data_IF_056314760886
#
_entry.id   IF_056314760886
#
_cell.length_a   1.000
_cell.length_b   1.000
_cell.length_c   1.000
_cell.angle_alpha   90.00
_cell.angle_beta   90.00
_cell.angle_gamma   90.00
#
_symmetry.space_group_name_H-M   'P 1'
#
loop_
_entity.id
_entity.type
_entity.pdbx_description
1 polymer ?
#
# COMPACT_ATOMS: atom_id res chain seq x y z
N UNK A 1 -25.17 -8.60 6.32
CA UNK A 1 -24.79 -9.76 5.87
C UNK A 1 -24.33 -10.04 5.02
N UNK A 2 -24.73 -9.81 3.76
CA UNK A 2 -24.36 -9.84 2.54
C UNK A 2 -23.17 -8.72 2.25
N UNK A 3 -23.13 -7.78 2.44
CA UNK A 3 -21.57 -7.28 2.26
C UNK A 3 -19.74 -8.05 3.43
N UNK A 4 -20.28 -8.15 4.38
CA UNK A 4 -19.31 -9.40 5.02
C UNK A 4 -18.88 -10.32 4.61
N UNK A 5 -20.06 -11.24 3.80
CA UNK A 5 -20.13 -12.22 3.08
C UNK A 5 -18.89 -12.01 1.60
N UNK A 6 -19.51 -11.20 1.08
CA UNK A 6 -19.03 -10.92 -0.75
C UNK A 6 -17.69 -10.19 -0.06
N UNK A 7 -17.26 -9.57 0.85
CA UNK A 7 -15.72 -8.70 1.00
C UNK A 7 -15.24 -9.72 1.53
N UNK A 8 -15.42 -10.76 2.35
CA UNK A 8 -14.45 -12.10 2.95
C UNK A 8 -14.07 -12.58 2.07
N UNK A 9 -15.38 -13.48 0.71
CA UNK A 9 -15.33 -14.02 -0.26
C UNK A 9 -13.80 -13.66 -1.13
N UNK A 10 -13.78 -12.21 -1.54
CA UNK A 10 -13.13 -11.55 -2.13
C UNK A 10 -11.69 -11.42 -2.06
N UNK A 11 -11.44 -11.13 -0.67
CA UNK A 11 -10.03 -11.07 0.54
C UNK A 11 -9.55 -12.50 1.01
N UNK A 12 -10.28 -13.75 0.53
CA UNK A 12 -9.64 -14.75 1.19
C UNK A 12 -8.45 -14.85 0.95
N UNK A 13 -7.72 -14.29 0.41
CA UNK A 13 -6.27 -14.71 -0.30
C UNK A 13 -5.09 -13.51 0.27
N UNK A 14 -5.98 -12.07 0.87
CA UNK A 14 -5.25 -11.43 1.78
C UNK A 14 -5.42 -11.08 3.34
N UNK A 15 -5.66 -12.38 3.38
CA UNK A 15 -5.95 -12.43 5.13
C UNK A 15 -5.36 -11.68 5.77
N UNK A 16 -5.31 -10.95 6.81
CA UNK A 16 -4.39 -10.41 7.76
C UNK A 16 -3.69 -8.73 7.26
N UNK A 17 -4.06 -8.34 5.78
CA UNK A 17 -4.11 -7.30 5.11
C UNK A 17 -5.16 -6.00 5.18
N UNK A 18 -4.63 -4.91 5.78
CA UNK A 18 -5.57 -3.94 6.05
C UNK A 18 -5.71 -3.44 4.10
N UNK A 19 -7.37 -3.94 3.82
CA UNK A 19 -7.46 -3.45 2.61
C UNK A 19 -8.75 -2.48 2.56
N UNK A 20 -8.37 -1.12 1.95
CA UNK A 20 -9.16 -0.35 1.95
C UNK A 20 -10.21 -0.49 0.88
N UNK A 21 -11.66 0.02 0.80
CA UNK A 21 -13.02 -0.54 0.61
C UNK A 21 -13.80 0.61 -0.16
N UNK A 22 -14.01 0.75 -0.93
CA UNK A 22 -14.97 2.23 -1.61
C UNK A 22 -16.23 1.39 -1.45
N UNK A 23 -17.31 1.91 -0.98
CA UNK A 23 -18.84 1.45 -1.20
C UNK A 23 -19.68 2.40 -1.99
N UNK A 24 -20.10 2.41 -2.87
CA UNK A 24 -21.23 2.66 -3.25
C UNK A 24 -22.83 2.75 -3.19
N UNK A 25 -23.22 3.35 -2.03
CA UNK A 25 -24.77 2.49 -1.80
C UNK A 25 -25.55 3.61 -2.60
N UNK A 26 -26.86 3.04 -3.40
CA UNK A 26 -28.03 3.33 -4.27
C UNK A 26 -29.05 3.53 -3.10
N UNK A 27 -30.35 4.76 -3.67
CA UNK A 27 -31.48 4.28 -3.50
C UNK A 27 -32.49 3.54 -2.98
N UNK A 28 -32.47 2.60 -4.05
CA UNK A 28 -32.63 1.27 -4.03
C UNK A 28 -32.29 0.59 -2.75
N UNK A 29 -31.20 0.69 -2.27
CA UNK A 29 -30.67 -0.02 -1.12
C UNK A 29 -29.82 -1.30 -1.59
N UNK A 30 -29.53 -1.04 -2.77
CA UNK A 30 -28.18 -2.04 -3.46
C UNK A 30 -27.09 -1.04 -3.11
N UNK A 31 -25.77 -2.10 -3.15
CA UNK A 31 -24.72 -1.60 -3.23
C UNK A 31 -23.97 -2.19 -4.04
N UNK A 32 -22.58 -1.69 -4.13
CA UNK A 32 -21.44 -1.71 -5.14
C UNK A 32 -20.27 -1.33 -4.38
N UNK A 33 -19.15 -2.42 -4.32
CA UNK A 33 -17.88 -2.05 -3.77
C UNK A 33 -16.70 -2.19 -4.28
N UNK A 34 -15.39 -1.51 -4.45
CA UNK A 34 -14.42 -2.01 -5.17
C UNK A 34 -13.06 -2.09 -3.89
N UNK A 35 -12.53 -3.12 -3.82
CA UNK A 35 -11.63 -3.34 -2.56
C UNK A 35 -10.33 -3.13 -3.75
N UNK A 36 -9.55 -2.27 -2.94
CA UNK A 36 -8.70 -1.35 -3.22
C UNK A 36 -6.85 -2.29 -2.64
N UNK A 37 -6.17 -2.02 -3.25
CA UNK A 37 -5.10 -2.29 -2.62
C UNK A 37 -4.52 -2.17 -1.72
N UNK A 38 -3.82 -2.99 -0.76
CA UNK A 38 -3.35 -2.43 0.72
C UNK A 38 -2.45 -0.61 0.34
N UNK A 39 -2.53 -0.22 2.27
CA UNK A 39 -1.82 1.30 1.89
C UNK A 39 -0.57 0.72 1.32
N UNK A 40 0.16 2.04 0.32
CA UNK A 40 1.97 1.77 0.44
C UNK A 40 2.72 1.68 1.97
N UNK A 41 1.88 2.25 3.12
CA UNK A 41 2.74 2.54 4.31
C UNK A 41 2.64 1.07 4.75
N UNK A 42 1.44 -0.26 4.98
CA UNK A 42 1.58 -0.94 5.64
C UNK A 42 2.23 -1.86 4.66
N UNK A 43 1.98 -1.80 3.87
CA UNK A 43 3.44 -2.37 2.34
C UNK A 43 4.80 -2.93 2.55
N UNK A 44 5.40 -1.15 3.03
CA UNK A 44 6.19 -1.07 3.06
C UNK A 44 6.67 -1.49 4.71
N UNK A 45 5.70 -1.27 5.66
CA UNK A 45 5.98 -2.27 7.09
C UNK A 45 5.87 -3.63 7.11
N UNK A 46 5.19 -4.18 5.85
CA UNK A 46 5.20 -5.40 6.28
C UNK A 46 6.78 -5.83 5.60
N UNK A 47 7.24 -5.34 4.35
CA UNK A 47 8.43 -5.27 3.42
C UNK A 47 10.10 -4.74 4.75
N UNK A 48 9.70 -4.34 5.46
CA UNK A 48 10.70 -3.99 6.70
C UNK A 48 10.61 -4.68 7.63
N UNK A 49 9.80 -5.42 7.88
CA UNK A 49 8.81 -6.20 9.53
C UNK A 49 9.09 -5.43 10.14
N UNK A 50 8.31 -4.55 9.99
CA UNK A 50 8.18 -3.08 11.51
C UNK A 50 6.78 -2.42 11.68
N UNK A 51 6.28 -2.93 12.81
CA UNK A 51 4.74 -2.15 13.43
C UNK A 51 4.16 -1.37 13.32
N UNK A 52 5.32 -0.11 13.47
CA UNK A 52 5.15 1.47 13.72
C UNK A 52 5.95 2.20 12.13
N UNK A 53 6.24 3.21 12.00
CA UNK A 53 6.71 4.54 11.16
C UNK A 53 7.50 5.23 12.66
N UNK A 54 8.25 6.14 12.13
CA UNK A 54 9.06 6.95 12.95
C UNK A 54 8.00 8.02 13.11
N UNK A 55 8.50 8.25 14.34
CA UNK A 55 7.51 9.84 15.23
C UNK A 55 8.22 10.77 14.45
N UNK A 56 9.14 11.06 14.46
CA UNK A 56 10.18 11.86 14.04
C UNK A 56 10.53 11.65 12.16
N UNK A 57 10.29 11.36 11.16
CA UNK A 57 10.50 10.67 10.20
C UNK A 57 11.89 11.75 9.73
N UNK A 58 12.36 12.62 9.53
CA UNK A 58 13.58 13.52 9.31
C UNK A 58 15.02 13.10 10.72
N UNK A 59 14.47 12.97 11.79
CA UNK A 59 15.61 12.42 12.53
C UNK A 59 16.23 11.31 13.06
N UNK A 60 15.15 10.46 13.18
CA UNK A 60 15.14 8.78 13.39
C UNK A 60 14.70 8.34 11.74
N UNK A 61 15.44 7.32 11.50
CA UNK A 61 14.81 6.66 10.68
C UNK A 61 15.24 5.36 11.40
N UNK A 62 13.73 4.43 11.07
CA UNK A 62 13.28 3.33 12.10
C UNK A 62 13.39 1.93 10.84
N UNK A 63 13.32 2.21 9.58
CA UNK A 63 13.42 0.79 8.90
C UNK A 63 14.49 0.76 7.98
N UNK A 64 14.78 0.20 7.17
CA UNK A 64 15.20 0.40 5.74
C UNK A 64 14.00 -1.05 4.67
N UNK A 65 14.39 -0.47 3.30
CA UNK A 65 13.85 -1.10 2.16
C UNK A 65 14.53 -1.12 1.07
N UNK A 66 14.92 -2.33 0.12
CA UNK A 66 15.48 -2.13 -1.35
C UNK A 66 14.43 -1.46 -2.39
N UNK A 67 15.57 -1.37 -3.10
CA UNK A 67 14.58 -0.49 -4.75
C UNK A 67 13.55 -2.18 -5.05
N UNK A 68 14.07 -3.19 -5.17
CA UNK A 68 13.58 -4.57 -5.63
C UNK A 68 12.21 -4.33 -4.90
N UNK A 69 11.97 -4.37 -3.44
CA UNK A 69 10.85 -4.41 -2.22
C UNK A 69 9.78 -3.35 -2.70
N UNK A 70 10.82 -1.96 -3.20
CA UNK A 70 9.66 -0.72 -3.73
C UNK A 70 9.07 -1.12 -4.85
N UNK A 71 10.10 -1.82 -5.82
CA UNK A 71 9.64 -1.76 -7.42
C UNK A 71 7.82 -3.21 -7.36
N UNK A 72 8.18 -4.28 -6.49
CA UNK A 72 6.74 -4.95 -6.22
C UNK A 72 5.89 -3.99 -5.33
N UNK A 73 5.98 -3.62 -4.79
CA UNK A 73 5.13 -2.74 -3.89
C UNK A 73 4.37 -1.68 -5.31
N UNK A 74 5.03 -1.09 -6.23
CA UNK A 74 4.43 0.08 -6.93
C UNK A 74 4.21 -0.94 -7.77
N UNK A 75 4.45 -2.12 -8.31
CA UNK A 75 3.74 -2.73 -9.32
C UNK A 75 2.34 -3.56 -8.85
N UNK A 76 2.23 -4.18 -7.18
CA UNK A 76 1.22 -4.04 -7.41
C UNK A 76 -0.47 -3.10 -6.74
N UNK A 77 0.78 -2.01 -6.71
CA UNK A 77 -0.49 -0.91 -6.29
C UNK A 77 -0.62 -0.44 -8.15
N UNK A 78 -0.10 -0.29 -8.58
CA UNK A 78 0.25 0.29 -9.92
C UNK A 78 -1.45 0.31 -10.33
N UNK A 79 -2.33 -0.81 -10.26
CA UNK A 79 -3.70 -0.51 -10.53
C UNK A 79 -4.47 0.81 -10.05
N UNK A 80 -4.13 1.24 -8.66
CA UNK A 80 -4.85 2.33 -7.61
C UNK A 80 -4.42 3.46 -7.56
N UNK A 81 -2.81 3.75 -8.59
CA UNK A 81 -2.00 4.71 -8.73
C UNK A 81 -2.29 5.47 -9.99
N UNK A 82 -1.73 6.54 -9.84
CA UNK A 82 -2.43 7.89 -11.11
C UNK A 82 -1.06 7.43 -12.21
N UNK A 83 -0.14 6.91 -11.49
CA UNK A 83 1.67 6.66 -12.46
C UNK A 83 1.56 6.27 -13.89
N UNK A 84 1.98 6.48 -14.65
CA UNK A 84 1.94 6.15 -15.80
C UNK A 84 2.69 4.95 -15.73
N UNK A 85 3.90 5.23 -15.77
CA UNK A 85 5.12 4.31 -15.58
C UNK A 85 5.64 3.91 -14.09
N UNK A 86 6.15 2.40 -14.43
CA UNK A 86 6.41 1.67 -12.67
C UNK A 86 7.61 2.73 -12.19
N UNK A 87 8.58 3.37 -12.68
CA UNK A 87 9.77 4.49 -12.05
C UNK A 87 8.88 5.30 -11.64
N UNK A 88 7.73 5.94 -11.94
CA UNK A 88 6.66 7.28 -11.47
C UNK A 88 5.99 6.43 -10.41
N UNK A 89 5.62 5.23 -10.30
CA UNK A 89 4.96 4.60 -8.72
C UNK A 89 6.23 4.13 -8.08
N UNK A 90 7.18 3.97 -8.49
CA UNK A 90 8.66 3.74 -7.26
C UNK A 90 9.10 4.90 -6.69
N UNK A 91 9.03 6.18 -7.29
CA UNK A 91 9.18 7.21 -6.85
C UNK A 91 8.15 7.73 -5.75
N UNK A 92 6.91 7.41 -6.11
CA UNK A 92 5.65 7.74 -5.29
C UNK A 92 5.94 6.94 -4.04
N UNK A 93 5.98 5.85 -4.28
CA UNK A 93 6.29 4.94 -3.12
C UNK A 93 7.69 4.98 -2.23
N UNK A 94 8.84 5.44 -2.59
CA UNK A 94 9.90 5.83 -1.53
C UNK A 94 9.51 6.99 -1.44
N UNK A 95 8.73 7.96 -1.75
CA UNK A 95 8.24 8.81 -1.16
C UNK A 95 7.35 8.64 0.07
N UNK A 96 6.26 7.56 0.16
CA UNK A 96 5.97 7.52 1.63
C UNK A 96 6.70 7.17 2.21
N UNK A 97 7.92 6.34 1.81
CA UNK A 97 9.37 5.69 2.62
C UNK A 97 9.69 6.81 3.48
N UNK A 98 10.03 7.62 2.38
CA UNK A 98 11.13 8.47 3.11
C UNK A 98 9.97 9.82 4.44
N UNK A 99 8.41 9.32 3.82
CA UNK A 99 7.75 10.27 4.81
C UNK A 99 6.89 9.14 6.33
N UNK A 100 7.86 7.93 6.19
CA UNK A 100 7.48 7.17 7.83
C UNK A 100 8.81 6.88 8.40
N UNK A 101 10.24 7.32 7.50
CA UNK A 101 11.31 7.58 8.40
C UNK A 101 12.09 5.75 7.69
N UNK A 102 11.69 5.24 6.57
CA UNK A 102 12.10 4.18 6.01
C UNK A 102 13.21 4.76 5.24
N UNK A 103 14.54 4.32 5.67
CA UNK A 103 15.32 4.80 4.33
C UNK A 103 15.35 3.52 3.01
N UNK A 104 15.43 3.96 1.89
CA UNK A 104 15.56 2.84 0.70
C UNK A 104 17.03 3.02 0.15
N UNK A 105 17.27 1.61 0.03
CA UNK A 105 18.87 1.07 0.00
C UNK A 105 18.53 0.58 -1.29
N UNK A 106 20.11 0.75 -2.20
CA UNK A 106 20.55 0.09 -3.32
C UNK A 106 20.75 1.54 -4.48
N UNK A 107 21.11 1.23 -5.44
CA UNK A 107 21.43 2.11 -6.54
C UNK A 107 19.52 2.20 -7.00
N UNK A 108 19.36 3.90 -6.78
CA UNK A 108 18.64 4.33 -7.71
C UNK A 108 18.60 3.63 -9.26
N UNK A 109 17.16 2.90 -9.70
CA UNK A 109 17.18 2.78 -10.84
C UNK A 109 16.58 3.52 -11.62
N UNK A 110 17.05 4.91 -11.51
CA UNK A 110 17.09 6.46 -12.23
C UNK A 110 18.15 7.45 -11.86
#
# INVERSE_FOLDING_TARGET
MEFCKQFNARTQDKAGKVLPVVISVYADKSFEFVVKTPPAAVQLMEAAKVKKGSGEPNRAKVASVSWEQVRAIAEDKMQDLNAFTVESAMKMVAGTARSMGFTVKGNSPF
#
